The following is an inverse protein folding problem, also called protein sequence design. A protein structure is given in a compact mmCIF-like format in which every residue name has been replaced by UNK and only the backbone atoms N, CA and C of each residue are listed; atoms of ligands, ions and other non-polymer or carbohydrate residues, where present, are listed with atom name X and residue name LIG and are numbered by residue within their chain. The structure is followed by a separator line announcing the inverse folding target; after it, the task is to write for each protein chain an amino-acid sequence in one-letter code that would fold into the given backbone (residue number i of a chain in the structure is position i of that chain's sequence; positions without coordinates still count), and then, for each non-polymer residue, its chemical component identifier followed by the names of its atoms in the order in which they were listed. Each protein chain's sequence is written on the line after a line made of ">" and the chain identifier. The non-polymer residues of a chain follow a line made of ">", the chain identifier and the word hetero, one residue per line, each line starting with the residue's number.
data_IF_573235721740
#
_entry.id   IF_573235721740
#
_cell.length_a   1.000
_cell.length_b   1.000
_cell.length_c   1.000
_cell.angle_alpha   90.00
_cell.angle_beta   90.00
_cell.angle_gamma   90.00
#
_symmetry.space_group_name_H-M   'P 1'
#
loop_
_entity.id
_entity.type
_entity.pdbx_description
1 polymer ?
#
# COMPACT_ATOMS: atom_id res chain seq x y z
N UNK A 1 24.77 -1.34 12.55
CA UNK A 1 24.77 -2.40 11.30
C UNK A 1 23.17 -2.04 10.90
N UNK A 2 23.03 -1.46 9.76
CA UNK A 2 21.75 -1.64 8.86
C UNK A 2 21.18 -2.59 8.56
N UNK A 3 20.09 -3.34 9.76
CA UNK A 3 19.23 -4.17 9.15
C UNK A 3 18.55 -4.21 7.85
N UNK A 4 19.20 -4.86 7.21
CA UNK A 4 18.84 -5.25 5.42
C UNK A 4 17.08 -5.56 5.72
N UNK A 5 16.46 -6.32 6.44
CA UNK A 5 15.21 -7.15 6.36
C UNK A 5 14.60 -5.92 6.50
N UNK A 6 14.52 -4.59 7.94
CA UNK A 6 14.10 -3.73 8.18
C UNK A 6 14.01 -2.35 7.37
N UNK A 7 15.15 -2.84 6.81
CA UNK A 7 15.12 -1.82 5.35
C UNK A 7 14.30 -1.54 4.70
N UNK A 8 14.00 -2.96 3.84
CA UNK A 8 12.66 -3.32 3.32
C UNK A 8 11.20 -3.51 3.49
N UNK A 9 11.27 -3.66 4.79
CA UNK A 9 9.92 -3.48 5.35
C UNK A 9 9.28 -2.49 5.67
N UNK A 10 10.32 -1.05 6.10
CA UNK A 10 10.64 0.45 6.28
C UNK A 10 9.90 0.72 4.00
N UNK A 11 10.96 0.39 3.33
CA UNK A 11 10.91 0.89 1.70
C UNK A 11 9.38 0.14 1.48
N UNK A 12 8.93 -0.85 1.97
CA UNK A 12 7.61 -1.48 1.46
C UNK A 12 6.39 -0.44 2.41
N UNK A 13 6.51 -0.11 3.26
CA UNK A 13 5.79 0.96 4.30
C UNK A 13 5.52 2.34 3.46
N UNK A 14 6.83 2.75 3.41
CA UNK A 14 6.60 4.30 2.37
C UNK A 14 6.03 3.71 1.07
N UNK A 15 6.07 3.09 0.73
CA UNK A 15 5.58 2.89 -0.62
C UNK A 15 3.93 3.00 -0.45
N UNK A 16 3.55 1.78 0.27
CA UNK A 16 2.22 1.55 0.58
C UNK A 16 1.50 2.75 1.17
N UNK A 17 2.37 3.86 2.00
CA UNK A 17 1.69 5.01 2.82
C UNK A 17 1.54 5.50 1.43
N UNK A 18 2.29 6.24 0.52
CA UNK A 18 2.46 6.93 -1.05
C UNK A 18 1.07 6.77 -1.75
N UNK A 19 1.02 5.38 -2.24
CA UNK A 19 -0.17 4.73 -2.74
C UNK A 19 -1.94 5.13 -1.86
N UNK A 20 -1.48 5.26 -0.72
CA UNK A 20 -2.74 5.69 0.07
C UNK A 20 -3.34 7.38 0.05
N UNK A 21 -1.76 8.29 0.08
CA UNK A 21 -2.05 9.28 -0.37
C UNK A 21 -2.53 9.55 -1.64
N UNK A 22 -2.10 9.17 -2.55
CA UNK A 22 -2.61 9.06 -3.86
C UNK A 22 -4.35 9.07 -3.96
N UNK A 23 -4.52 7.51 -3.43
CA UNK A 23 -5.84 7.31 -3.41
C UNK A 23 -6.67 8.87 -2.76
N UNK A 24 -6.18 9.24 -1.77
CA UNK A 24 -6.76 9.83 -0.86
C UNK A 24 -6.92 11.44 -1.50
N UNK A 25 -5.78 11.68 -2.64
CA UNK A 25 -6.08 12.70 -3.24
C UNK A 25 -6.34 12.80 -4.62
N UNK A 26 -6.81 11.74 -4.88
CA UNK A 26 -7.40 11.60 -6.28
C UNK A 26 -9.03 11.53 -5.87
N UNK A 27 -9.70 10.90 -4.71
CA UNK A 27 -10.96 10.83 -4.21
C UNK A 27 -11.55 12.40 -3.82
N UNK A 28 -10.83 13.32 -3.44
CA UNK A 28 -10.77 14.37 -3.22
C UNK A 28 -11.07 15.36 -4.22
N UNK A 29 -10.23 15.40 -5.10
CA UNK A 29 -10.09 16.08 -6.64
C UNK A 29 -11.64 15.44 -7.67
N UNK A 30 -12.06 14.17 -6.97
CA UNK A 30 -13.20 13.41 -7.93
C UNK A 30 -12.96 13.41 -9.85
N UNK A 31 -14.00 12.92 -10.31
CA UNK A 31 -13.70 12.60 -12.00
C UNK A 31 -13.64 14.32 -12.20
N UNK A 32 -13.14 14.59 -13.32
CA UNK A 32 -13.12 15.79 -14.34
C UNK A 32 -14.44 16.50 -14.85
N UNK A 33 -14.97 17.11 -14.75
CA UNK A 33 -16.25 17.61 -14.72
C UNK A 33 -16.53 17.88 -16.17
N UNK A 34 -15.20 18.50 -16.89
CA UNK A 34 -15.44 18.76 -18.41
C UNK A 34 -14.90 17.49 -19.26
N UNK A 35 -14.03 16.64 -18.28
CA UNK A 35 -13.44 15.20 -19.25
C UNK A 35 -14.88 14.64 -19.43
N UNK A 36 -14.88 14.67 -20.81
CA UNK A 36 -16.17 13.81 -21.67
C UNK A 36 -15.20 12.37 -22.05
N UNK A 37 -15.65 11.06 -21.53
CA UNK A 37 -15.59 10.10 -21.36
C UNK A 37 -14.12 9.24 -20.73
N UNK A 38 -13.59 10.15 -19.75
CA UNK A 38 -12.38 10.19 -19.05
C UNK A 38 -12.92 9.55 -17.57
N UNK A 39 -14.41 9.68 -16.88
CA UNK A 39 -15.03 9.11 -16.04
C UNK A 39 -14.57 7.87 -15.46
N UNK A 40 -14.67 6.83 -16.23
CA UNK A 40 -14.89 5.19 -16.56
C UNK A 40 -13.29 5.35 -16.22
N UNK A 41 -12.55 5.75 -16.62
CA UNK A 41 -11.03 5.52 -16.40
C UNK A 41 -10.72 6.28 -15.18
N UNK A 42 -11.11 7.30 -14.41
CA UNK A 42 -11.02 7.80 -13.27
C UNK A 42 -11.65 6.34 -12.18
N UNK A 43 -13.16 6.03 -12.28
CA UNK A 43 -13.21 4.33 -11.47
C UNK A 43 -12.60 2.88 -11.83
N UNK A 44 -11.88 2.98 -12.85
CA UNK A 44 -11.02 1.91 -13.19
C UNK A 44 -9.42 2.24 -12.24
N UNK A 45 -9.10 2.99 -12.70
CA UNK A 45 -7.74 3.91 -11.65
C UNK A 45 -7.87 3.62 -10.09
N UNK A 46 -9.43 4.25 -9.53
CA UNK A 46 -9.35 3.71 -7.93
C UNK A 46 -9.87 2.62 -7.98
N UNK A 47 -10.01 1.42 -8.75
CA UNK A 47 -10.41 0.08 -8.54
C UNK A 47 -9.42 -0.38 -8.38
N UNK A 48 -8.35 -0.16 -9.40
CA UNK A 48 -6.84 -0.53 -9.81
C UNK A 48 -6.14 -0.63 -7.74
N UNK A 49 -6.19 1.03 -7.61
CA UNK A 49 -5.28 1.33 -6.26
C UNK A 49 -5.92 0.64 -5.08
N UNK A 50 -7.30 0.09 -5.19
CA UNK A 50 -8.06 -0.48 -4.31
C UNK A 50 -7.40 -1.71 -4.19
N UNK A 51 -7.56 -2.82 -5.04
CA UNK A 51 -7.03 -4.28 -5.46
C UNK A 51 -5.72 -4.18 -4.83
N UNK A 52 -4.57 -2.81 -5.24
CA UNK A 52 -3.39 -3.00 -4.66
C UNK A 52 -2.73 -2.98 -3.42
N UNK A 53 -3.75 -1.81 -2.66
CA UNK A 53 -3.77 -1.95 -1.56
C UNK A 53 -4.07 -2.93 -0.19
N UNK A 54 -4.90 -3.93 -0.98
CA UNK A 54 -5.59 -5.22 -0.76
C UNK A 54 -4.19 -6.44 -0.62
N UNK A 55 -4.11 -6.74 -2.02
CA UNK A 55 -3.05 -7.92 -2.73
C UNK A 55 -1.43 -7.52 -2.36
N UNK A 56 -0.96 -6.63 -2.69
CA UNK A 56 0.01 -6.42 -2.34
C UNK A 56 0.69 -6.63 -0.58
N UNK A 57 -0.32 -5.95 0.30
CA UNK A 57 -0.11 -6.36 1.85
C UNK A 57 0.02 -7.97 2.26
N UNK A 58 -0.91 -8.51 1.43
CA UNK A 58 -1.56 -9.72 1.95
C UNK A 58 -0.98 -10.56 1.56
N UNK A 59 -0.24 -10.46 0.21
CA UNK A 59 0.78 -11.54 -0.79
C UNK A 59 2.46 -11.06 -0.64
N UNK A 60 3.02 -10.35 -0.71
CA UNK A 60 3.96 -9.63 -0.31
C UNK A 60 4.64 -9.19 0.94
N UNK A 61 3.82 -8.08 1.72
CA UNK A 61 4.23 -7.83 2.91
C UNK A 61 4.36 -8.36 4.33
N UNK A 62 3.12 -8.45 4.36
CA UNK A 62 2.49 -9.15 5.60
C UNK A 62 3.20 -10.47 5.81
N UNK A 63 3.07 -11.25 4.40
CA UNK A 63 4.04 -12.54 5.40
C UNK A 63 5.58 -12.58 5.93
N UNK A 64 6.33 -11.34 5.40
CA UNK A 64 7.56 -11.19 6.19
C UNK A 64 7.14 -10.44 7.85
N UNK A 65 6.38 -10.10 7.97
CA UNK A 65 6.36 -9.54 9.19
C UNK A 65 5.50 -10.65 10.25
N UNK A 66 4.44 -11.05 9.27
CA UNK A 66 4.06 -12.49 10.40
C UNK A 66 4.66 -13.45 10.24
N UNK A 67 5.44 -13.99 9.51
CA UNK A 67 6.29 -15.52 9.18
C UNK A 67 7.77 -15.53 9.80
N UNK A 68 8.31 -14.22 9.89
CA UNK A 68 9.64 -13.79 10.24
C UNK A 68 9.84 -13.00 11.22
N UNK A 69 9.20 -11.77 11.11
CA UNK A 69 9.83 -10.54 12.52
C UNK A 69 8.85 -10.62 13.55
N UNK A 70 7.66 -10.79 13.35
CA UNK A 70 6.66 -10.52 14.84
C UNK A 70 7.12 -11.90 15.66
N UNK A 71 6.99 -13.32 15.02
CA UNK A 71 7.51 -14.13 16.36
C UNK A 71 8.62 -14.20 16.99
N UNK A 72 9.51 -13.26 16.61
CA UNK A 72 10.84 -13.15 17.05
C UNK A 72 11.05 -12.06 17.98
N UNK A 73 9.65 -10.98 17.73
CA UNK A 73 9.78 -9.99 18.74
C UNK A 73 8.77 -10.53 19.75
N UNK A 74 8.29 -11.13 19.66
CA UNK A 74 7.02 -11.44 20.28
C UNK A 74 7.98 -12.20 21.28
N UNK A 75 9.02 -13.06 21.30
CA UNK A 75 9.65 -13.87 22.21
C UNK A 75 10.76 -13.24 22.96
N UNK A 76 11.19 -11.84 22.08
CA UNK A 76 12.28 -10.96 22.97
C UNK A 76 11.50 -9.96 23.75
N UNK A 77 10.14 -9.62 23.65
CA UNK A 77 9.46 -8.91 24.14
C UNK A 77 7.72 -9.17 24.62
N UNK A 78 7.50 -9.97 24.91
CA UNK A 78 6.09 -10.69 24.99
C UNK A 78 5.34 -9.75 25.32
#
# INVERSE_FOLDING_TARGET
>A
MKHEALRVIRDEHATLAAMLQSLMQMVRRGPDPEGKDQHELYFDVLRAMLFYIDEFPEKMHHPKESDLLFPRVARAAP
#
